data_IF_339026921825
#
_entry.id   IF_339026921825
#
_cell.length_a   1.000
_cell.length_b   1.000
_cell.length_c   1.000
_cell.angle_alpha   90.00
_cell.angle_beta   90.00
_cell.angle_gamma   90.00
#
_symmetry.space_group_name_H-M   'P 1'
#
loop_
_entity.id
_entity.type
_entity.pdbx_description
1 polymer ?
#
# COMPACT_ATOMS: atom_id res chain seq x y z
N UNK A 1 9.59 9.73 25.74
CA UNK A 1 9.17 10.31 24.53
C UNK A 1 9.65 9.94 23.23
N UNK A 2 10.73 9.05 23.30
CA UNK A 2 11.21 8.71 22.09
C UNK A 2 10.59 6.86 22.04
N UNK A 3 10.41 6.19 22.96
CA UNK A 3 9.47 4.70 23.00
C UNK A 3 8.07 5.10 22.47
N UNK A 4 7.53 6.25 22.15
CA UNK A 4 5.75 6.44 21.78
C UNK A 4 6.58 6.40 20.27
N UNK A 5 7.26 7.16 19.70
CA UNK A 5 7.44 7.26 18.64
C UNK A 5 7.99 5.75 17.85
N UNK A 6 8.34 4.77 18.64
CA UNK A 6 8.95 3.34 17.84
C UNK A 6 7.63 2.40 17.55
N UNK A 7 6.41 3.03 18.21
CA UNK A 7 5.48 1.99 18.11
C UNK A 7 4.38 2.58 17.45
N UNK A 8 4.60 3.88 16.72
CA UNK A 8 3.64 4.57 15.54
C UNK A 8 3.72 3.22 14.64
N UNK A 9 2.60 3.78 13.85
CA UNK A 9 2.28 2.74 12.55
C UNK A 9 3.21 3.32 10.79
N UNK A 10 3.79 2.41 10.64
CA UNK A 10 4.68 2.51 9.33
C UNK A 10 4.87 1.72 8.46
N UNK A 11 4.66 2.67 6.93
CA UNK A 11 4.38 1.57 6.00
C UNK A 11 5.68 1.17 5.61
N UNK A 12 5.72 -0.05 4.69
CA UNK A 12 6.70 -0.88 4.11
C UNK A 12 6.26 -1.37 2.55
N UNK A 13 7.11 -0.98 1.48
CA UNK A 13 6.68 -1.67 -0.21
C UNK A 13 7.28 -2.72 0.55
N UNK A 14 6.46 -4.23 0.25
CA UNK A 14 6.68 -5.68 0.55
C UNK A 14 7.27 -6.27 -0.75
N UNK A 15 6.27 -5.64 -1.62
CA UNK A 15 6.48 -6.13 -3.46
C UNK A 15 5.45 -4.93 -4.57
N UNK A 16 6.28 -4.84 -5.44
CA UNK A 16 6.08 -4.34 -6.46
C UNK A 16 6.77 -5.06 -7.76
N UNK A 17 5.76 -5.77 -8.38
CA UNK A 17 5.94 -5.76 -9.60
C UNK A 17 5.34 -5.50 -10.85
N UNK A 18 5.99 -5.74 -11.42
CA UNK A 18 5.74 -5.93 -12.84
C UNK A 18 6.01 -6.64 -14.05
N UNK A 19 4.53 -6.96 -14.40
CA UNK A 19 4.57 -8.35 -15.63
C UNK A 19 4.18 -7.16 -17.09
N UNK A 20 4.91 -7.63 -18.00
CA UNK A 20 4.76 -7.19 -19.61
C UNK A 20 3.63 -8.38 -19.86
N UNK A 21 2.66 -7.47 -19.87
CA UNK A 21 1.37 -8.58 -20.55
C UNK A 21 1.26 -8.52 -22.43
N UNK A 22 2.29 -8.10 -23.18
CA UNK A 22 2.07 -7.92 -24.33
C UNK A 22 1.59 -6.72 -25.07
N UNK A 23 1.39 -6.22 -26.24
CA UNK A 23 1.06 -5.17 -26.71
C UNK A 23 0.85 -3.35 -25.86
N UNK A 24 2.38 -3.81 -25.58
CA UNK A 24 2.88 -2.53 -24.64
C UNK A 24 1.69 -2.37 -23.16
N UNK A 25 1.01 -3.56 -22.54
CA UNK A 25 0.51 -3.62 -21.63
C UNK A 25 1.28 -3.94 -20.94
N UNK A 26 1.37 -3.16 -19.47
CA UNK A 26 1.93 -3.86 -18.50
C UNK A 26 1.05 -4.08 -17.17
N UNK A 27 1.14 -5.16 -16.17
CA UNK A 27 0.45 -5.31 -14.86
C UNK A 27 1.57 -4.95 -14.13
N UNK A 28 1.07 -3.79 -13.38
CA UNK A 28 1.72 -3.68 -12.19
C UNK A 28 1.08 -3.70 -10.94
N UNK A 29 1.57 -4.42 -9.87
CA UNK A 29 1.44 -5.27 -8.75
C UNK A 29 1.78 -4.59 -7.66
N UNK A 30 1.43 -4.41 -6.48
CA UNK A 30 2.15 -3.46 -5.55
C UNK A 30 1.22 -4.09 -4.07
N UNK A 31 2.74 -4.30 -3.19
CA UNK A 31 2.27 -5.00 -2.01
C UNK A 31 2.75 -3.73 -0.67
N UNK A 32 1.65 -3.21 0.11
CA UNK A 32 2.27 -2.41 1.33
C UNK A 32 2.19 -3.02 2.46
N UNK A 33 2.80 -3.29 3.52
CA UNK A 33 2.45 -3.75 4.89
C UNK A 33 2.76 -2.35 5.96
N UNK A 34 2.12 -2.63 7.07
CA UNK A 34 2.47 -2.06 8.26
C UNK A 34 3.20 -2.72 8.99
N UNK A 35 4.72 -2.33 9.43
CA UNK A 35 5.22 -3.00 9.74
C UNK A 35 5.55 -2.45 11.50
N UNK A 36 4.44 -1.19 11.34
CA UNK A 36 4.83 -0.95 13.15
C UNK A 36 3.60 -1.62 14.16
N UNK A 37 4.05 -0.96 15.49
CA UNK A 37 3.37 -1.73 16.93
C UNK A 37 1.70 -1.46 16.62
N UNK A 38 1.51 -0.03 16.46
CA UNK A 38 -0.22 0.20 15.91
C UNK A 38 -0.55 0.23 15.22
N UNK A 39 -2.01 -0.30 14.42
CA UNK A 39 -2.62 -0.03 13.33
C UNK A 39 -2.57 1.20 12.80
N UNK A 40 -2.52 1.35 10.95
CA UNK A 40 -2.53 2.69 10.33
C UNK A 40 -4.22 3.68 10.93
N UNK A 41 -5.15 2.89 11.83
CA UNK A 41 -6.35 4.14 12.04
C UNK A 41 -5.67 4.17 13.25
N UNK A 42 -4.94 3.86 14.30
CA UNK A 42 -4.70 4.36 15.83
C UNK A 42 -5.27 3.48 16.66
N UNK A 43 -6.76 3.31 16.52
CA UNK A 43 -7.38 2.90 17.41
C UNK A 43 -8.55 1.93 16.98
N UNK A 44 -9.03 1.31 17.24
CA UNK A 44 -10.56 0.47 16.78
C UNK A 44 -11.94 1.60 16.95
N UNK A 45 -11.64 2.65 17.84
CA UNK A 45 -12.87 3.67 18.56
C UNK A 45 -12.88 4.59 16.95
N UNK A 46 -11.56 5.10 16.74
CA UNK A 46 -11.33 5.61 15.29
C UNK A 46 -11.80 5.62 14.52
N UNK A 47 -11.47 4.07 13.61
CA UNK A 47 -12.38 3.54 12.57
C UNK A 47 -14.00 3.42 12.72
N UNK A 48 -14.51 3.10 14.18
CA UNK A 48 -15.66 3.13 14.50
C UNK A 48 -16.53 4.83 13.89
N UNK A 49 -16.10 5.65 14.45
CA UNK A 49 -16.17 6.91 14.60
C UNK A 49 -15.88 7.90 12.99
N UNK A 50 -15.19 6.68 11.74
CA UNK A 50 -14.88 7.11 10.76
C UNK A 50 -14.02 8.61 10.88
N UNK A 51 -13.09 8.93 11.72
CA UNK A 51 -12.03 9.85 11.91
C UNK A 51 -10.68 9.61 11.43
N UNK A 52 -10.44 8.07 11.47
CA UNK A 52 -9.70 7.65 10.74
C UNK A 52 -9.42 7.13 9.24
N UNK A 53 -8.73 7.60 8.14
CA UNK A 53 -9.17 7.49 6.73
C UNK A 53 -8.20 6.26 6.73
N UNK A 54 -8.58 5.43 5.72
CA UNK A 54 -8.15 3.60 5.27
C UNK A 54 -6.71 4.35 4.40
N UNK A 55 -5.69 3.06 4.63
CA UNK A 55 -4.34 3.59 3.60
C UNK A 55 -5.02 3.37 1.84
N UNK A 56 -4.27 4.27 1.14
CA UNK A 56 -5.11 4.60 -0.08
C UNK A 56 -3.50 4.45 -1.03
N UNK A 57 -3.52 3.78 -1.91
CA UNK A 57 -2.47 3.26 -2.97
C UNK A 57 -3.08 4.13 -4.08
N UNK A 58 -2.15 4.76 -4.87
CA UNK A 58 -2.02 6.15 -6.00
C UNK A 58 -1.13 5.62 -6.90
N UNK A 59 -1.66 5.46 -7.86
CA UNK A 59 -0.47 4.66 -9.51
C UNK A 59 -0.70 6.35 -10.20
N UNK A 60 0.67 7.11 -9.99
CA UNK A 60 0.75 8.29 -11.06
C UNK A 60 1.34 7.66 -12.36
N UNK A 61 0.64 7.83 -13.59
CA UNK A 61 0.95 7.86 -14.81
C UNK A 61 2.59 8.73 -15.78
N UNK A 62 3.10 8.16 -15.60
CA UNK A 62 4.32 9.29 -16.80
C UNK A 62 4.14 9.34 -17.88
N UNK A 63 4.43 10.00 -18.88
CA UNK A 63 3.95 11.11 -20.36
C UNK A 63 4.10 9.62 -20.90
N UNK A 64 2.40 9.98 -21.73
CA UNK A 64 1.96 8.54 -22.33
C UNK A 64 1.61 7.49 -22.27
N UNK A 65 1.85 7.56 -20.78
CA UNK A 65 0.74 6.31 -20.30
C UNK A 65 -0.89 5.96 -20.16
N UNK A 66 -1.34 4.82 -20.02
CA UNK A 66 -2.71 5.24 -19.70
C UNK A 66 -3.08 4.26 -18.98
N UNK A 67 -3.98 4.41 -18.14
CA UNK A 67 -4.67 2.99 -17.33
C UNK A 67 -5.80 2.24 -18.08
N UNK A 68 -5.63 1.74 -18.56
CA UNK A 68 -6.47 0.51 -18.60
C UNK A 68 -7.60 -0.33 -17.77
N UNK A 69 -7.18 -0.70 -16.70
CA UNK A 69 -7.48 -1.37 -15.31
C UNK A 69 -6.88 -0.86 -14.31
N UNK A 70 -7.92 -1.03 -13.44
CA UNK A 70 -7.98 -0.12 -11.73
C UNK A 70 -8.37 0.86 -11.47
N UNK A 71 -8.00 1.84 -10.71
CA UNK A 71 -8.46 2.61 -10.25
C UNK A 71 -7.17 3.57 -10.24
N UNK A 72 -6.98 4.85 -10.75
CA UNK A 72 -5.47 5.42 -10.31
C UNK A 72 -5.09 5.90 -8.67
N UNK A 73 -6.41 5.85 -8.37
CA UNK A 73 -6.35 6.20 -6.56
C UNK A 73 -7.04 4.71 -5.88
N UNK A 74 -6.71 3.64 -5.18
CA UNK A 74 -7.10 2.88 -4.40
C UNK A 74 -7.26 2.92 -2.86
N UNK A 75 -8.18 2.70 -2.33
CA UNK A 75 -8.15 2.50 -0.52
C UNK A 75 -8.18 1.12 -0.51
N UNK A 76 -7.20 0.54 0.28
CA UNK A 76 -6.75 -0.68 0.82
C UNK A 76 -7.06 -0.99 2.27
N UNK A 77 -8.10 -0.10 2.80
CA UNK A 77 -8.31 -0.36 4.08
C UNK A 77 -7.06 -0.25 5.13
N UNK A 78 -7.83 -0.11 6.39
CA UNK A 78 -6.68 -0.18 7.30
C UNK A 78 -5.80 -1.48 7.47
N UNK A 79 -4.52 -1.71 7.76
CA UNK A 79 -3.72 -2.60 7.84
C UNK A 79 -3.15 -2.23 9.27
N UNK A 80 -3.45 -3.83 10.11
CA UNK A 80 -3.29 -3.98 11.67
C UNK A 80 -1.33 -3.53 11.75
N UNK A 81 -1.48 -3.38 13.13
CA UNK A 81 0.29 -3.49 13.43
C UNK A 81 0.29 -4.64 14.29
N UNK A 82 1.07 -4.76 14.99
CA UNK A 82 1.78 -5.87 15.81
C UNK A 82 1.18 -5.73 17.08
N UNK A 83 0.61 -5.21 17.78
CA UNK A 83 -0.39 -4.65 18.90
C UNK A 83 -1.63 -5.88 18.80
N UNK A 84 -2.22 -6.13 17.63
CA UNK A 84 -3.62 -7.06 17.35
C UNK A 84 -3.12 -8.42 17.25
N UNK A 85 -1.73 -8.28 17.30
CA UNK A 85 -1.26 -10.24 17.29
C UNK A 85 -0.56 -10.56 18.69
N UNK A 86 -0.91 -9.93 19.77
CA UNK A 86 -0.23 -10.30 20.90
C UNK A 86 -1.06 -11.37 21.58
N UNK A 87 -1.93 -11.44 21.48
CA UNK A 87 -3.30 -12.83 21.75
C UNK A 87 -3.29 -14.07 20.62
N UNK A 88 -2.40 -13.96 19.76
CA UNK A 88 -2.64 -15.31 18.60
C UNK A 88 -1.98 -15.84 18.52
N UNK A 89 -2.74 -16.83 19.57
CA UNK A 89 -1.94 -18.41 19.44
C UNK A 89 -1.36 -19.52 18.03
N UNK A 90 0.03 -19.70 17.94
CA UNK A 90 0.26 -19.99 17.21
C UNK A 90 0.05 -20.52 15.90
N UNK A 91 -1.21 -21.02 15.79
CA UNK A 91 -1.39 -21.91 14.48
C UNK A 91 -2.18 -20.56 13.63
N UNK A 92 -2.15 -19.40 13.89
CA UNK A 92 -3.05 -18.54 12.81
C UNK A 92 -2.09 -17.29 12.62
N UNK A 93 -1.17 -16.82 11.34
CA UNK A 93 -0.66 -15.84 10.92
C UNK A 93 -1.71 -15.29 9.67
N UNK A 94 -2.55 -13.72 10.41
CA UNK A 94 -3.43 -13.35 9.15
C UNK A 94 -2.14 -12.19 8.68
N UNK A 95 -2.68 -12.01 7.42
CA UNK A 95 -2.22 -11.13 6.46
C UNK A 95 -2.69 -9.32 6.55
N UNK A 96 -3.40 -9.14 7.37
CA UNK A 96 -3.87 -8.31 7.71
C UNK A 96 -3.44 -6.81 7.80
N UNK A 97 -1.99 -7.15 7.91
CA UNK A 97 -1.50 -6.13 8.30
C UNK A 97 -1.08 -5.93 6.66
N UNK A 98 -0.80 -6.54 5.63
CA UNK A 98 -0.68 -6.07 4.55
C UNK A 98 -2.14 -5.68 3.61
N UNK A 99 -1.71 -4.92 2.31
CA UNK A 99 -2.83 -4.26 1.56
C UNK A 99 -2.38 -4.72 -0.06
N UNK A 100 -2.64 -4.86 -1.09
CA UNK A 100 -2.38 -4.77 -2.36
C UNK A 100 -3.27 -3.66 -3.34
N UNK A 101 -2.62 -3.32 -4.42
CA UNK A 101 -3.08 -2.81 -5.59
C UNK A 101 -2.56 -3.30 -6.83
N UNK A 102 -3.73 -3.19 -7.86
CA UNK A 102 -3.27 -4.13 -8.87
C UNK A 102 -3.74 -2.50 -10.26
N UNK A 103 -3.15 -2.64 -10.97
CA UNK A 103 -3.29 -1.69 -12.48
C UNK A 103 -2.56 -2.40 -13.47
N UNK A 104 -3.62 -2.22 -14.95
CA UNK A 104 -2.98 -2.60 -15.45
C UNK A 104 -3.17 -1.09 -17.17
N UNK A 105 -1.82 -0.92 -17.20
CA UNK A 105 -0.86 0.12 -17.71
C UNK A 105 -0.80 -0.03 -19.22
N UNK A 106 -1.37 0.73 -19.98
CA UNK A 106 -0.12 0.97 -21.51
C UNK A 106 0.66 2.30 -21.59
N UNK A 107 1.80 1.30 -21.98
CA UNK A 107 2.81 2.81 -22.28
C UNK A 107 3.93 1.84 -23.04
N UNK A 108 4.68 3.19 -23.52
CA UNK A 108 6.11 2.45 -23.97
C UNK A 108 6.77 1.72 -23.33
N UNK A 109 7.98 0.37 -23.59
CA UNK A 109 8.80 0.18 -23.21
C UNK A 109 9.93 1.43 -22.03
N UNK A 110 10.13 1.42 -20.90
CA UNK A 110 10.75 2.01 -20.30
C UNK A 110 10.25 3.31 -19.63
N UNK A 111 9.01 3.06 -19.87
CA UNK A 111 8.38 4.61 -19.19
C UNK A 111 8.04 4.32 -17.15
N UNK A 112 8.23 5.21 -16.96
CA UNK A 112 8.20 5.40 -15.43
C UNK A 112 7.11 5.82 -15.15
N UNK A 113 6.45 4.69 -14.04
CA UNK A 113 5.34 5.37 -13.12
C UNK A 113 5.42 5.39 -11.77
N UNK A 114 4.87 6.47 -10.92
CA UNK A 114 5.16 6.23 -9.95
C UNK A 114 4.14 5.36 -9.23
N UNK A 115 4.98 5.28 -7.32
CA UNK A 115 3.92 4.24 -6.45
C UNK A 115 4.04 5.28 -5.38
N UNK A 116 2.44 5.33 -5.07
CA UNK A 116 2.98 5.88 -3.75
C UNK A 116 2.15 5.27 -2.43
N UNK A 117 1.80 4.86 -1.28
CA UNK A 117 0.76 5.06 -0.05
C UNK A 117 0.89 5.85 0.83
N UNK A 118 -0.34 6.54 1.20
CA UNK A 118 -0.75 6.93 1.63
C UNK A 118 -1.34 6.80 3.08
N UNK A 119 -0.71 7.01 4.22
CA UNK A 119 -1.68 6.71 5.75
C UNK A 119 -1.49 8.57 6.21
N UNK A 120 -2.90 8.52 6.81
CA UNK A 120 -2.82 10.07 7.51
C UNK A 120 -2.33 9.97 9.08
N UNK A 121 -1.72 8.44 9.35
CA UNK A 121 -0.58 8.39 11.01
C UNK A 121 0.73 7.42 10.70
N UNK A 122 0.61 6.98 9.61
CA UNK A 122 2.13 6.62 9.26
C UNK A 122 2.84 6.93 8.61
N UNK A 123 2.15 8.18 7.53
CA UNK A 123 2.82 8.73 6.81
C UNK A 123 2.95 8.51 5.36
N UNK A 124 3.51 8.91 4.31
CA UNK A 124 3.68 8.07 2.79
C UNK A 124 4.83 7.79 2.55
N UNK A 125 4.67 6.77 1.80
CA UNK A 125 5.61 6.15 1.05
C UNK A 125 5.80 6.34 -0.77
N UNK A 126 6.65 6.32 -1.28
CA UNK A 126 7.14 6.69 -2.57
C UNK A 126 7.74 5.46 -3.24
N UNK A 127 7.74 5.43 -4.44
CA UNK A 127 8.52 4.54 -5.21
C UNK A 127 8.42 4.95 -7.02
N UNK A 128 9.24 5.09 -7.55
CA UNK A 128 9.14 5.21 -8.89
C UNK A 128 9.92 3.62 -9.43
N UNK A 129 9.03 3.21 -10.30
CA UNK A 129 9.14 1.84 -11.05
C UNK A 129 9.28 1.93 -12.73
N UNK A 130 10.34 1.16 -13.51
CA UNK A 130 10.05 1.34 -14.46
C UNK A 130 9.53 0.07 -15.32
N UNK A 131 8.25 0.49 -16.18
CA UNK A 131 7.96 -0.38 -17.19
C UNK A 131 8.42 -1.06 -18.29
N UNK A 132 8.74 -2.49 -17.61
CA UNK A 132 9.63 -3.26 -18.68
C UNK A 132 9.27 -4.99 -18.69
#
# INVERSE_FOLDING_TARGET
VLDFASAAPRLRWVDTRVTNLGDGRFNVHAVVENIGFFSTSGSMHARKVKRARPVTMVLGLGDGATLERGKPRKEIGHLEGRSTKMDVTFSYSPTDNRGQAEWVVRAADGTKVSLEARSDRAGTIRKEIVLE
#
